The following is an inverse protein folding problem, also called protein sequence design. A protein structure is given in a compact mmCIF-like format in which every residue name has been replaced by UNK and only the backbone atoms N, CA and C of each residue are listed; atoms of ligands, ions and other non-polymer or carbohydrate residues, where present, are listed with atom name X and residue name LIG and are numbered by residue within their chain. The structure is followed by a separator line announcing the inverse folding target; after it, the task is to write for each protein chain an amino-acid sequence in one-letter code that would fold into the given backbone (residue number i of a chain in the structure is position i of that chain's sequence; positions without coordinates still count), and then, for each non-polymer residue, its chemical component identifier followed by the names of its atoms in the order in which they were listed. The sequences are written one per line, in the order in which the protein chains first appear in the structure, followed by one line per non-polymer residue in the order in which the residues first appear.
data_IF_603775879458
#
_entry.id   IF_603775879458
#
_cell.length_a   1.000
_cell.length_b   1.000
_cell.length_c   1.000
_cell.angle_alpha   90.00
_cell.angle_beta   90.00
_cell.angle_gamma   90.00
#
_symmetry.space_group_name_H-M   'P 1'
#
loop_
_entity.id
_entity.type
_entity.pdbx_description
1 polymer ?
#
# COMPACT_ATOMS: atom_id res chain seq x y z
N UNK A 1 11.09 -3.90 2.50
CA UNK A 1 10.12 -5.16 2.53
C UNK A 1 8.76 -4.66 2.79
N UNK A 2 8.20 -5.53 2.40
CA UNK A 2 6.46 -4.89 2.39
C UNK A 2 5.72 -6.73 3.37
N UNK A 3 4.73 -6.54 4.43
CA UNK A 3 4.42 -7.04 5.04
C UNK A 3 3.17 -6.95 5.20
N UNK A 4 1.69 -7.76 5.03
CA UNK A 4 0.38 -7.49 5.41
C UNK A 4 0.38 -8.45 6.85
N UNK A 5 -0.31 -7.65 7.75
CA UNK A 5 -0.80 -8.87 8.84
C UNK A 5 -2.33 -8.07 8.72
N UNK A 6 -3.31 -8.96 9.67
CA UNK A 6 -5.06 -8.43 9.98
C UNK A 6 -5.05 -7.40 10.26
N UNK A 7 -3.50 -6.62 11.12
CA UNK A 7 -3.79 -4.86 11.91
C UNK A 7 -3.01 -3.82 10.86
N UNK A 8 -2.09 -4.35 9.87
CA UNK A 8 -1.56 -3.55 9.50
C UNK A 8 -1.14 -3.76 8.25
N UNK A 9 -0.49 -2.98 6.95
CA UNK A 9 0.64 -3.38 6.13
C UNK A 9 1.75 -2.14 6.24
N UNK A 10 2.58 -2.96 6.94
CA UNK A 10 4.01 -2.75 6.70
C UNK A 10 4.90 -2.67 5.75
N UNK A 11 5.47 -1.57 5.91
CA UNK A 11 7.08 -1.38 4.78
C UNK A 11 8.03 -0.67 5.44
N UNK A 12 8.94 -1.33 5.11
CA UNK A 12 10.33 -1.18 5.81
C UNK A 12 11.02 -0.80 4.75
N UNK A 13 11.96 0.70 4.22
CA UNK A 13 13.01 0.64 3.45
C UNK A 13 14.56 0.19 3.94
N UNK A 14 15.18 0.41 3.31
CA UNK A 14 16.81 -0.19 3.69
C UNK A 14 17.07 0.92 3.66
N UNK A 15 17.46 2.04 2.67
CA UNK A 15 17.75 3.27 2.72
C UNK A 15 17.39 4.24 1.60
N UNK A 16 17.30 5.31 2.53
CA UNK A 16 17.37 5.79 4.09
C UNK A 16 16.74 4.67 4.82
N UNK A 17 17.03 4.72 5.80
CA UNK A 17 16.24 3.61 6.64
C UNK A 17 14.69 4.38 7.13
N UNK A 18 13.39 4.24 6.89
CA UNK A 18 12.05 4.26 7.09
C UNK A 18 11.65 3.47 7.03
N UNK A 19 10.39 3.38 8.36
CA UNK A 19 9.09 2.40 8.31
C UNK A 19 8.02 3.50 7.63
N UNK A 20 6.78 2.44 7.53
CA UNK A 20 5.60 3.33 7.10
C UNK A 20 4.29 1.95 7.71
N UNK A 21 3.83 2.08 8.56
CA UNK A 21 2.81 1.60 8.92
C UNK A 21 1.56 1.84 8.68
N UNK A 22 0.62 1.26 7.77
CA UNK A 22 -0.66 1.67 7.51
C UNK A 22 -1.72 0.64 8.23
N UNK A 23 -2.57 1.02 9.20
CA UNK A 23 -3.39 0.32 9.92
C UNK A 23 -4.48 -0.68 8.51
N UNK A 24 -4.85 -1.54 8.74
CA UNK A 24 -5.76 -1.83 7.35
C UNK A 24 -6.93 -0.94 8.22
N UNK A 25 -7.80 -0.33 8.89
CA UNK A 25 -8.71 0.02 9.13
C UNK A 25 -8.48 1.51 8.46
N UNK A 26 -7.33 1.97 8.22
CA UNK A 26 -7.59 3.24 7.49
C UNK A 26 -7.05 3.46 5.83
N UNK A 27 -7.21 1.84 5.09
CA UNK A 27 -7.18 1.53 4.28
C UNK A 27 -8.65 2.16 3.35
N UNK A 28 -8.86 3.53 2.44
CA UNK A 28 -9.20 3.61 1.74
C UNK A 28 -9.72 2.77 0.47
N UNK A 29 -8.49 2.56 0.09
CA UNK A 29 -8.84 2.10 -1.20
C UNK A 29 -7.44 1.18 -1.29
N UNK A 30 -7.64 0.41 -2.43
CA UNK A 30 -6.58 -0.78 -3.14
C UNK A 30 -6.79 -0.92 -4.72
N UNK A 31 -5.63 -0.72 -5.15
CA UNK A 31 -5.88 -0.32 -7.09
C UNK A 31 -4.95 -0.84 -7.65
N UNK A 32 -4.69 -0.52 -9.15
CA UNK A 32 -3.44 -0.53 -10.03
C UNK A 32 -3.02 0.47 -10.55
N UNK A 33 -1.85 0.74 -10.57
CA UNK A 33 -1.44 2.09 -11.09
C UNK A 33 0.17 1.49 -11.81
N UNK A 34 -0.14 2.65 -12.74
CA UNK A 34 1.50 2.41 -13.48
C UNK A 34 2.15 3.91 -13.69
N UNK A 35 1.41 4.54 -12.49
CA UNK A 35 2.37 6.12 -12.27
C UNK A 35 2.05 6.57 -11.00
N UNK A 36 3.28 7.07 -10.40
CA UNK A 36 3.33 7.50 -9.00
C UNK A 36 4.48 8.23 -8.42
N UNK A 37 3.75 9.24 -8.08
CA UNK A 37 4.51 10.35 -7.81
C UNK A 37 4.95 11.44 -8.94
N UNK A 38 4.28 11.63 -9.78
CA UNK A 38 3.69 12.42 -11.49
C UNK A 38 4.96 11.42 -12.02
N UNK A 39 5.36 10.57 -11.96
CA UNK A 39 6.14 9.32 -12.37
C UNK A 39 5.76 8.31 -13.24
N UNK A 40 5.81 8.43 -14.71
CA UNK A 40 5.44 6.76 -14.84
C UNK A 40 6.60 5.88 -14.73
N UNK A 41 6.18 4.10 -14.33
CA UNK A 41 6.87 3.38 -13.83
C UNK A 41 6.98 2.82 -15.01
N UNK A 42 6.23 2.39 -15.75
CA UNK A 42 5.98 1.92 -17.03
C UNK A 42 5.81 -0.28 -16.51
N UNK A 43 5.61 -0.04 -15.37
CA UNK A 43 5.09 -1.42 -14.59
C UNK A 43 3.69 -1.01 -13.53
N UNK A 44 3.33 -2.19 -13.51
CA UNK A 44 1.96 -2.22 -12.11
C UNK A 44 2.33 -2.23 -10.79
N UNK A 45 1.79 -1.12 -10.51
CA UNK A 45 2.28 -1.01 -9.07
C UNK A 45 1.00 -1.10 -7.68
N UNK A 46 1.15 -2.08 -6.94
CA UNK A 46 0.41 -2.04 -5.97
C UNK A 46 0.05 -0.26 -5.10
N UNK A 47 -0.83 0.13 -5.65
CA UNK A 47 -1.22 1.34 -4.98
C UNK A 47 -2.37 1.06 -3.81
N UNK A 48 -1.87 1.61 -2.45
CA UNK A 48 -2.55 1.87 -1.66
C UNK A 48 -2.96 3.05 -0.90
N UNK A 49 -4.32 3.68 -1.14
CA UNK A 49 -4.90 5.18 -0.51
C UNK A 49 -5.31 4.77 1.00
N UNK A 50 -4.94 5.55 1.98
CA UNK A 50 -5.27 5.81 3.02
C UNK A 50 -5.54 6.81 4.15
N UNK A 51 -6.19 6.36 5.09
CA UNK A 51 -5.83 8.27 5.99
C UNK A 51 -4.80 7.86 6.48
N UNK A 52 -3.99 8.94 6.49
CA UNK A 52 -2.71 9.26 7.56
C UNK A 52 -2.98 9.96 8.96
N UNK A 53 -2.02 9.66 9.85
CA UNK A 53 -2.03 10.61 11.08
C UNK A 53 -2.72 11.41 11.43
N UNK A 54 -2.91 12.41 10.94
CA UNK A 54 -3.00 13.99 10.44
C UNK A 54 -4.96 13.48 10.22
N UNK A 55 -5.33 13.06 9.80
CA UNK A 55 -6.64 12.62 9.18
C UNK A 55 -6.50 12.83 7.99
N UNK A 56 -5.24 12.83 6.69
CA UNK A 56 -5.78 13.14 5.28
C UNK A 56 -5.49 12.29 4.80
N UNK A 57 -5.48 12.11 3.43
CA UNK A 57 -6.07 10.85 2.32
C UNK A 57 -4.16 11.35 2.31
N UNK A 58 -3.29 9.94 2.05
CA UNK A 58 -2.31 9.89 1.62
C UNK A 58 -1.91 8.02 0.92
N UNK A 59 -1.04 8.35 -0.46
CA UNK A 59 -1.10 7.33 -1.28
C UNK A 59 0.40 6.68 -1.02
N UNK A 60 0.50 5.27 -0.78
CA UNK A 60 1.66 4.67 -0.92
C UNK A 60 1.65 3.57 -2.33
N UNK A 61 2.79 3.57 -2.95
CA UNK A 61 2.60 2.53 -4.30
C UNK A 61 3.80 1.34 -4.03
N UNK A 62 4.27 0.35 -4.41
CA UNK A 62 4.66 -0.67 -4.38
C UNK A 62 5.21 -1.56 -5.31
N UNK A 63 6.12 -1.85 -5.79
CA UNK A 63 5.51 -3.14 -6.90
C UNK A 63 6.73 -4.07 -6.25
N UNK A 64 5.08 -5.15 -6.32
CA UNK A 64 5.25 -6.61 -5.88
C UNK A 64 5.12 -7.64 -6.67
N UNK A 65 5.55 -9.30 -6.08
CA UNK A 65 5.29 -10.20 -7.39
C UNK A 65 3.77 -10.61 -7.05
N UNK A 66 3.39 -10.82 -7.82
CA UNK A 66 1.69 -11.65 -7.64
C UNK A 66 0.71 -10.40 -7.11
N UNK A 67 0.87 -9.30 -7.82
CA UNK A 67 -0.25 -8.26 -7.53
C UNK A 67 -1.18 -8.84 -7.15
N UNK A 68 -2.05 -9.62 -8.37
CA UNK A 68 -3.59 -9.82 -7.86
C UNK A 68 -3.96 -10.15 -6.47
N UNK A 69 -3.01 -11.05 -6.16
CA UNK A 69 -3.20 -11.75 -4.70
C UNK A 69 -2.84 -10.93 -3.27
N UNK A 70 -2.10 -9.66 -3.68
CA UNK A 70 -2.08 -9.10 -2.60
C UNK A 70 -3.64 -8.16 -2.81
N UNK A 71 -3.65 -7.49 -4.06
CA UNK A 71 -5.29 -6.73 -3.98
C UNK A 71 -6.16 -7.61 -3.68
N UNK A 72 -6.23 -8.95 -3.43
CA UNK A 72 -7.56 -9.74 -3.10
C UNK A 72 -7.19 -9.67 -1.43
N UNK A 73 -6.29 -10.11 -1.01
CA UNK A 73 -5.55 -10.25 0.30
C UNK A 73 -6.63 -9.33 1.26
N UNK A 74 -5.63 -7.83 0.77
CA UNK A 74 -6.04 -6.55 1.53
C UNK A 74 -7.48 -6.39 1.37
N UNK A 75 -8.06 -6.76 0.32
CA UNK A 75 -9.58 -6.27 0.05
C UNK A 75 -10.77 -6.97 0.92
N UNK A 76 -9.80 -8.30 1.45
CA UNK A 76 -10.71 -9.38 2.51
C UNK A 76 -10.09 -8.55 3.27
N UNK A 77 -9.37 -8.43 4.12
CA UNK A 77 -9.21 -7.48 5.02
C UNK A 77 -10.11 -6.55 5.66
N UNK A 78 -9.81 -5.42 4.61
CA UNK A 78 -10.89 -4.81 4.33
C UNK A 78 -12.20 -4.88 4.85
N UNK A 79 -12.89 -5.98 4.33
CA UNK A 79 -14.44 -5.89 4.01
C UNK A 79 -14.75 -6.92 5.29
N UNK A 80 -13.81 -7.30 6.71
CA UNK A 80 -13.63 -7.61 8.13
C UNK A 80 -14.01 -6.39 8.99
#
# INVERSE_FOLDING_TARGET
MLVLTQEELYFEMWYPKKVLQIPTSTILKVEITKSFLHKSVFRKLLKVVFQNEDGEEDIAAWWVTSLDKWIEELNNIKNQ
#
